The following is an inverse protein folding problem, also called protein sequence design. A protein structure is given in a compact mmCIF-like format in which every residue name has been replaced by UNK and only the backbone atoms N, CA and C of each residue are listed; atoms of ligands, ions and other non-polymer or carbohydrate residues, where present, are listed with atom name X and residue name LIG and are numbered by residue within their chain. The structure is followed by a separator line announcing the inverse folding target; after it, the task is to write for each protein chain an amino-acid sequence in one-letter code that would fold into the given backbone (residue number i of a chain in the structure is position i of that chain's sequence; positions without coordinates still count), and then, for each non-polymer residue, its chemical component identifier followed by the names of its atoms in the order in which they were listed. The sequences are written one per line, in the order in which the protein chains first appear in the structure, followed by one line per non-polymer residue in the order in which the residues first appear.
data_IF_538140695150
#
_entry.id   IF_538140695150
#
_cell.length_a   1.000
_cell.length_b   1.000
_cell.length_c   1.000
_cell.angle_alpha   90.00
_cell.angle_beta   90.00
_cell.angle_gamma   90.00
#
_symmetry.space_group_name_H-M   'P 1'
#
loop_
_entity.id
_entity.type
_entity.pdbx_description
1 polymer ?
#
# COMPACT_ATOMS: atom_id res chain seq x y z
N UNK A 1 6.71 20.39 -26.66
CA UNK A 1 7.55 19.84 -28.14
C UNK A 1 8.00 18.47 -27.07
N UNK A 2 7.56 17.25 -28.22
CA UNK A 2 7.49 16.06 -28.03
C UNK A 2 6.69 15.29 -26.82
N UNK A 3 5.20 14.81 -28.08
CA UNK A 3 5.46 13.64 -28.89
C UNK A 3 4.61 12.47 -28.01
N UNK A 4 3.43 12.01 -27.73
CA UNK A 4 2.12 11.99 -28.58
C UNK A 4 2.81 10.16 -29.07
N UNK A 5 2.66 9.51 -28.78
CA UNK A 5 2.97 8.15 -29.37
C UNK A 5 1.42 7.19 -28.90
N UNK A 6 0.85 7.67 -30.64
CA UNK A 6 -0.16 6.26 -31.08
C UNK A 6 0.08 4.86 -31.13
N UNK A 7 -0.26 4.03 -30.57
CA UNK A 7 -0.07 3.06 -31.52
C UNK A 7 -1.59 2.30 -32.05
N UNK A 8 -2.05 2.33 -33.21
CA UNK A 8 -2.84 1.38 -33.70
C UNK A 8 -2.41 0.48 -34.77
N UNK A 9 -2.70 -1.23 -34.31
CA UNK A 9 -3.41 -2.12 -35.33
C UNK A 9 -3.99 -3.56 -34.55
N UNK A 10 -4.34 -3.76 -34.97
CA UNK A 10 -5.05 -4.70 -35.79
C UNK A 10 -5.93 -5.46 -35.85
N UNK A 11 -7.07 -5.31 -36.53
CA UNK A 11 -8.48 -6.25 -37.14
C UNK A 11 -8.02 -7.31 -37.89
N UNK A 12 -8.07 -8.70 -37.51
CA UNK A 12 -8.06 -9.59 -38.67
C UNK A 12 -9.24 -10.55 -37.83
N UNK A 13 -10.30 -10.79 -38.93
CA UNK A 13 -11.37 -12.39 -38.53
C UNK A 13 -10.51 -13.37 -38.80
N UNK A 14 -11.47 -14.53 -38.63
CA UNK A 14 -11.55 -15.67 -38.33
C UNK A 14 -12.57 -16.42 -37.94
N UNK A 15 -13.96 -16.44 -39.10
CA UNK A 15 -14.87 -16.79 -39.23
C UNK A 15 -15.05 -18.28 -39.41
N UNK A 16 -15.87 -19.52 -39.65
CA UNK A 16 -16.03 -20.28 -40.28
C UNK A 16 -15.81 -22.01 -38.70
N UNK A 17 -16.62 -22.99 -38.08
CA UNK A 17 -17.84 -23.38 -39.23
C UNK A 17 -18.24 -24.35 -37.88
N UNK A 18 -20.00 -24.65 -37.88
CA UNK A 18 -21.07 -25.24 -37.45
C UNK A 18 -20.07 -26.58 -37.49
N UNK A 19 -20.71 -27.86 -36.05
CA UNK A 19 -21.91 -28.82 -35.67
C UNK A 19 -21.97 -29.18 -34.19
N UNK A 20 -23.49 -29.37 -33.92
CA UNK A 20 -24.76 -30.01 -34.49
C UNK A 20 -24.48 -31.48 -34.26
N UNK A 21 -24.72 -31.46 -32.74
CA UNK A 21 -24.92 -32.61 -32.48
C UNK A 21 -26.00 -32.95 -31.54
N UNK A 22 -26.98 -33.95 -31.89
CA UNK A 22 -28.63 -34.14 -31.03
C UNK A 22 -28.57 -34.46 -29.88
N UNK A 23 -29.60 -34.88 -29.17
CA UNK A 23 -30.16 -35.63 -28.53
C UNK A 23 -29.38 -37.33 -27.61
N UNK A 24 -29.48 -36.85 -26.87
CA UNK A 24 -29.81 -38.52 -25.98
C UNK A 24 -29.84 -37.96 -24.64
N UNK A 25 -31.63 -38.31 -23.93
CA UNK A 25 -31.65 -37.98 -22.89
C UNK A 25 -31.61 -39.24 -21.75
N UNK A 26 -30.83 -39.31 -20.59
CA UNK A 26 -30.50 -40.07 -19.72
C UNK A 26 -32.16 -40.05 -18.69
N UNK A 27 -31.91 -41.57 -19.38
CA UNK A 27 -32.90 -42.98 -18.37
C UNK A 27 -33.07 -42.11 -16.70
N UNK A 28 -34.34 -42.08 -16.06
CA UNK A 28 -34.40 -41.90 -14.92
C UNK A 28 -34.36 -42.83 -14.09
N UNK A 29 -33.06 -43.68 -13.82
CA UNK A 29 -33.13 -44.79 -13.06
C UNK A 29 -33.40 -44.51 -11.90
N UNK A 30 -34.64 -44.84 -11.53
CA UNK A 30 -34.77 -45.15 -9.93
C UNK A 30 -33.73 -45.70 -8.70
N UNK A 31 -32.60 -44.80 -7.94
CA UNK A 31 -31.89 -45.11 -6.80
C UNK A 31 -32.85 -45.42 -6.41
N UNK A 32 -32.57 -46.65 -5.35
CA UNK A 32 -33.16 -47.28 -4.29
C UNK A 32 -33.11 -46.24 -2.89
N UNK A 33 -33.83 -46.44 -1.77
CA UNK A 33 -33.65 -45.50 -0.54
C UNK A 33 -31.97 -46.15 -0.52
N UNK A 34 -31.25 -44.75 0.05
CA UNK A 34 -30.29 -44.94 1.07
C UNK A 34 -30.60 -44.90 2.25
N UNK A 35 -30.24 -46.45 3.14
CA UNK A 35 -30.90 -46.18 4.51
C UNK A 35 -29.64 -45.09 5.37
N UNK A 36 -29.89 -44.19 6.05
CA UNK A 36 -29.39 -43.30 6.72
C UNK A 36 -27.86 -44.12 7.20
N UNK A 37 -26.48 -44.19 7.54
CA UNK A 37 -25.61 -44.42 8.02
C UNK A 37 -26.20 -43.29 8.88
N UNK A 38 -25.83 -43.66 10.93
CA UNK A 38 -25.39 -42.93 11.63
C UNK A 38 -24.43 -41.78 11.50
N UNK A 39 -24.65 -40.78 11.70
CA UNK A 39 -24.34 -39.53 12.01
C UNK A 39 -22.80 -39.55 12.42
N UNK A 40 -21.50 -39.40 12.26
CA UNK A 40 -20.20 -39.56 12.98
C UNK A 40 -20.45 -39.03 14.47
N UNK A 41 -20.33 -38.94 15.58
CA UNK A 41 -20.18 -37.79 16.68
C UNK A 41 -18.81 -36.74 15.83
N UNK A 42 -19.57 -35.59 16.38
CA UNK A 42 -18.33 -34.62 16.07
C UNK A 42 -17.25 -34.46 16.56
N UNK A 43 -16.51 -34.76 16.17
CA UNK A 43 -14.68 -34.81 16.45
C UNK A 43 -14.62 -33.72 16.91
N UNK A 44 -14.48 -33.35 18.90
CA UNK A 44 -14.28 -32.06 19.15
C UNK A 44 -13.41 -31.25 18.03
N UNK A 45 -13.70 -30.08 17.61
CA UNK A 45 -12.78 -29.09 16.71
C UNK A 45 -11.62 -28.34 18.27
N UNK A 46 -10.43 -28.60 17.74
CA UNK A 46 -9.10 -28.23 18.88
C UNK A 46 -9.53 -26.49 18.94
N UNK A 47 -9.82 -26.37 20.31
CA UNK A 47 -9.80 -24.75 21.19
C UNK A 47 -8.88 -24.38 20.19
N UNK A 48 -8.56 -22.90 19.61
CA UNK A 48 -7.89 -22.05 19.28
C UNK A 48 -6.74 -22.32 20.36
N UNK A 49 -5.92 -22.53 20.43
CA UNK A 49 -4.93 -22.32 21.62
C UNK A 49 -4.47 -20.60 21.67
N UNK A 50 -4.79 -19.69 22.87
CA UNK A 50 -4.14 -18.56 22.68
C UNK A 50 -3.30 -18.22 22.11
N UNK A 51 -2.69 -17.82 20.52
CA UNK A 51 -1.73 -16.74 20.43
C UNK A 51 -1.43 -15.76 21.68
N UNK A 52 -0.22 -16.09 22.07
CA UNK A 52 -0.12 -14.76 22.92
C UNK A 52 0.14 -13.43 21.92
N UNK A 53 -0.57 -12.85 22.61
CA UNK A 53 -1.13 -11.34 22.04
C UNK A 53 0.59 -10.87 21.42
N UNK A 54 0.82 -10.21 20.23
CA UNK A 54 2.45 -9.80 19.51
C UNK A 54 2.54 -8.72 20.85
N UNK A 55 3.62 -8.73 21.46
CA UNK A 55 4.64 -8.49 22.03
C UNK A 55 4.44 -6.91 21.63
N UNK A 56 3.94 -5.58 22.41
CA UNK A 56 3.97 -4.10 21.95
C UNK A 56 5.36 -4.25 21.78
N UNK A 57 5.53 -3.48 20.00
CA UNK A 57 6.74 -3.52 19.92
C UNK A 57 7.09 -1.89 20.39
N UNK A 58 7.30 -1.53 21.36
CA UNK A 58 8.24 -0.40 21.89
C UNK A 58 8.28 0.54 20.95
N UNK A 59 7.49 1.64 21.03
CA UNK A 59 7.54 2.65 19.92
C UNK A 59 9.39 3.08 20.11
N UNK A 60 10.21 3.16 19.01
CA UNK A 60 11.14 3.78 19.18
C UNK A 60 11.34 4.94 19.59
N UNK A 61 12.41 5.66 20.25
CA UNK A 61 12.40 6.96 20.91
C UNK A 61 11.94 7.68 19.44
N UNK A 62 11.33 9.24 19.67
CA UNK A 62 11.90 9.88 18.73
C UNK A 62 13.38 10.41 18.37
N UNK A 63 13.60 10.40 17.36
CA UNK A 63 14.87 10.82 16.89
C UNK A 63 15.35 11.93 17.16
N UNK A 64 15.78 12.49 17.57
CA UNK A 64 16.32 13.94 17.88
C UNK A 64 16.95 14.86 17.13
N UNK A 65 16.40 15.29 16.18
CA UNK A 65 17.15 16.08 15.23
C UNK A 65 17.41 17.42 15.71
N UNK A 66 18.81 17.73 15.14
CA UNK A 66 19.44 18.34 15.64
C UNK A 66 18.75 20.31 15.16
N UNK A 67 18.76 21.13 16.06
CA UNK A 67 17.77 22.20 15.90
C UNK A 67 18.49 23.12 15.19
N UNK A 68 19.55 23.19 13.91
CA UNK A 68 20.32 24.04 13.10
C UNK A 68 20.49 23.64 12.04
N UNK A 69 19.74 22.30 11.65
CA UNK A 69 20.27 22.34 10.23
C UNK A 69 19.07 23.23 9.39
N UNK A 70 19.14 23.44 8.20
CA UNK A 70 18.41 24.05 6.98
C UNK A 70 17.45 23.16 6.55
N UNK A 71 16.40 22.69 7.30
CA UNK A 71 15.81 21.59 6.73
C UNK A 71 14.92 22.07 6.01
N UNK A 72 14.82 22.48 4.16
CA UNK A 72 14.16 22.67 2.77
C UNK A 72 12.44 21.79 3.07
N UNK A 73 11.82 22.52 2.44
CA UNK A 73 10.73 21.77 2.01
C UNK A 73 10.71 21.09 0.90
N UNK A 74 11.82 21.52 -0.27
CA UNK A 74 12.05 20.71 -1.21
C UNK A 74 12.57 19.13 -1.13
N UNK A 75 13.49 19.34 0.12
CA UNK A 75 13.77 18.32 0.78
C UNK A 75 12.76 17.09 1.17
N UNK A 76 12.00 17.66 2.19
CA UNK A 76 11.11 17.54 3.24
C UNK A 76 9.41 16.63 2.07
N UNK A 77 9.19 17.19 1.07
CA UNK A 77 8.61 16.67 0.20
C UNK A 77 9.49 15.79 -0.76
N UNK A 78 10.66 15.38 -1.17
CA UNK A 78 11.31 14.21 -2.00
C UNK A 78 11.34 13.20 -0.86
N UNK A 79 11.80 13.54 0.51
CA UNK A 79 11.32 12.35 1.27
C UNK A 79 10.10 12.01 1.59
N UNK A 80 9.21 12.59 1.72
CA UNK A 80 7.75 12.18 1.59
C UNK A 80 7.38 11.22 0.63
N UNK A 81 7.43 11.87 -0.62
CA UNK A 81 7.29 11.08 -2.03
C UNK A 81 8.47 9.92 -1.95
N UNK A 82 9.30 9.54 -1.42
CA UNK A 82 10.09 8.30 -1.11
C UNK A 82 9.62 7.57 -0.31
N UNK A 83 8.81 7.85 0.95
CA UNK A 83 8.41 7.26 1.58
C UNK A 83 7.05 6.69 0.99
N UNK A 84 6.28 7.31 0.34
CA UNK A 84 5.21 7.22 -0.39
C UNK A 84 5.14 5.67 -1.31
N UNK A 85 6.22 6.12 -2.59
CA UNK A 85 6.73 5.06 -3.02
C UNK A 85 7.16 3.53 -2.49
N UNK A 86 7.56 3.89 -1.57
CA UNK A 86 7.90 2.25 -0.74
C UNK A 86 6.79 1.86 -0.03
N UNK A 87 6.05 2.37 -0.02
CA UNK A 87 4.79 1.68 0.98
C UNK A 87 4.11 0.97 0.04
N UNK A 88 4.07 1.92 -1.32
CA UNK A 88 3.23 1.71 -2.59
C UNK A 88 4.28 -0.14 -2.75
N UNK A 89 5.85 -0.06 -3.23
CA UNK A 89 6.63 -0.95 -3.43
C UNK A 89 5.89 -2.46 -2.09
N UNK A 90 6.02 -1.99 -1.03
CA UNK A 90 5.36 -2.68 -0.27
C UNK A 90 4.50 -3.44 -0.45
N UNK A 91 3.53 -2.54 -1.04
CA UNK A 91 1.67 -3.27 -1.30
C UNK A 91 1.56 -4.16 -2.65
N UNK A 92 2.54 -3.93 -3.99
CA UNK A 92 3.06 -4.21 -4.74
C UNK A 92 3.59 -5.91 -4.08
N UNK A 93 4.41 -6.05 -3.41
CA UNK A 93 4.75 -7.46 -3.07
C UNK A 93 4.20 -8.01 -2.78
N UNK A 94 3.37 -7.38 -1.77
CA UNK A 94 2.37 -8.66 -1.11
C UNK A 94 1.04 -8.82 -1.82
N UNK A 95 0.54 -7.99 -3.01
CA UNK A 95 -0.44 -8.60 -3.66
C UNK A 95 -0.06 -9.66 -4.71
N UNK A 96 1.48 -9.85 -4.69
CA UNK A 96 1.73 -10.39 -6.32
C UNK A 96 1.26 -11.69 -5.98
N UNK A 97 1.17 -12.62 -4.64
CA UNK A 97 1.39 -13.71 -4.62
C UNK A 97 -0.40 -13.87 -4.11
N UNK A 98 -0.89 -12.95 -4.14
CA UNK A 98 -2.37 -13.30 -3.92
C UNK A 98 -3.39 -12.51 -5.16
N UNK A 99 -2.73 -12.39 -5.79
CA UNK A 99 -3.34 -12.05 -7.59
C UNK A 99 -2.69 -12.44 -8.53
N UNK A 100 -1.31 -13.13 -8.34
CA UNK A 100 -0.94 -14.05 -9.35
C UNK A 100 -0.41 -13.51 -10.73
N UNK A 101 -0.01 -12.28 -10.61
CA UNK A 101 -0.15 -11.22 -11.71
C UNK A 101 1.32 -10.69 -11.78
N UNK A 102 2.16 -11.22 -12.74
CA UNK A 102 3.47 -10.85 -12.81
C UNK A 102 3.36 -9.38 -12.81
N UNK A 103 2.70 -8.72 -13.26
CA UNK A 103 2.82 -7.16 -13.47
C UNK A 103 2.69 -6.66 -12.03
N UNK A 104 2.46 -6.93 -11.02
CA UNK A 104 2.67 -6.62 -9.44
C UNK A 104 4.00 -6.94 -8.71
N UNK A 105 4.93 -7.62 -9.75
CA UNK A 105 6.37 -8.01 -9.10
C UNK A 105 7.04 -7.03 -10.10
N UNK A 106 6.64 -6.45 -11.10
CA UNK A 106 6.77 -5.57 -12.22
C UNK A 106 7.09 -3.97 -11.40
N UNK A 107 5.73 -3.73 -11.29
CA UNK A 107 5.69 -2.59 -10.01
C UNK A 107 6.49 -2.55 -9.11
N UNK A 108 6.53 -3.35 -8.26
CA UNK A 108 7.58 -3.47 -7.58
C UNK A 108 9.22 -3.15 -7.44
N UNK A 109 9.11 -3.55 -8.35
CA UNK A 109 10.79 -3.46 -9.30
C UNK A 109 11.13 -1.99 -9.38
N UNK A 110 9.85 -1.22 -10.03
CA UNK A 110 9.66 -0.31 -10.61
C UNK A 110 9.88 0.86 -9.41
N UNK A 111 8.92 0.85 -8.49
CA UNK A 111 8.68 1.41 -7.39
C UNK A 111 9.66 1.61 -6.45
N UNK A 112 10.67 0.31 -6.30
CA UNK A 112 12.13 0.23 -5.91
C UNK A 112 12.88 1.81 -6.42
N UNK A 113 13.07 1.57 -7.83
CA UNK A 113 13.71 2.33 -8.81
C UNK A 113 13.85 3.46 -8.49
N UNK A 114 12.42 3.89 -8.62
CA UNK A 114 12.05 5.10 -7.97
C UNK A 114 12.52 5.23 -6.75
N UNK A 115 12.30 5.04 -5.92
CA UNK A 115 12.94 4.99 -4.10
C UNK A 115 13.96 5.63 -4.20
N UNK A 116 15.23 4.60 -5.22
CA UNK A 116 16.46 5.41 -5.26
C UNK A 116 17.07 6.01 -5.73
N UNK A 117 16.27 6.59 -6.66
CA UNK A 117 16.21 8.00 -7.15
C UNK A 117 15.94 9.44 -6.83
N UNK A 118 14.61 8.95 -5.94
CA UNK A 118 14.35 10.09 -4.85
C UNK A 118 15.22 9.78 -3.56
N UNK A 119 15.97 8.53 -3.35
CA UNK A 119 16.69 8.86 -2.63
C UNK A 119 18.15 9.75 -2.40
N UNK A 120 18.49 9.24 -3.61
CA UNK A 120 19.58 10.06 -4.49
C UNK A 120 19.12 11.57 -4.18
N UNK A 121 18.02 12.52 -4.54
CA UNK A 121 17.77 13.42 -4.65
C UNK A 121 17.35 13.89 -3.08
N UNK A 122 17.40 13.31 -2.03
CA UNK A 122 17.03 13.54 -0.47
C UNK A 122 18.76 13.90 -0.39
N UNK A 123 19.37 12.99 -0.52
CA UNK A 123 20.38 13.62 0.08
C UNK A 123 21.53 14.80 -0.50
N UNK A 124 21.44 14.97 -1.73
CA UNK A 124 21.42 16.03 -1.96
C UNK A 124 21.03 17.31 -1.63
N UNK A 125 19.26 17.49 -1.90
CA UNK A 125 18.73 18.45 -1.39
C UNK A 125 18.60 18.58 0.15
N UNK A 126 18.95 17.70 1.21
CA UNK A 126 18.88 17.84 2.37
C UNK A 126 20.44 17.95 3.02
N UNK A 127 21.45 18.25 2.31
CA UNK A 127 23.12 17.95 2.05
C UNK A 127 23.32 17.10 2.89
N UNK A 128 23.18 15.95 3.11
CA UNK A 128 24.10 14.63 4.24
C UNK A 128 24.95 14.72 4.20
N UNK A 129 26.25 15.41 2.74
CA UNK A 129 27.22 15.07 2.60
C UNK A 129 27.97 16.16 3.77
N UNK A 130 27.32 17.16 4.21
CA UNK A 130 27.91 18.47 5.49
C UNK A 130 27.91 17.63 6.73
N UNK A 131 29.16 17.89 7.36
CA UNK A 131 28.99 17.00 8.79
C UNK A 131 28.28 17.49 9.96
N UNK A 132 27.94 18.36 9.62
CA UNK A 132 26.26 19.24 10.96
C UNK A 132 25.81 18.55 10.83
N UNK A 133 25.51 17.53 9.62
CA UNK A 133 24.72 16.44 9.17
C UNK A 133 24.79 15.29 9.31
N UNK A 134 25.82 14.51 10.28
CA UNK A 134 26.30 13.05 10.60
C UNK A 134 25.40 12.38 10.93
N UNK A 135 24.69 13.24 12.23
CA UNK A 135 23.24 11.87 12.84
C UNK A 135 22.46 12.13 11.98
N UNK A 136 21.68 13.19 10.93
CA UNK A 136 20.57 12.89 10.04
C UNK A 136 21.31 11.92 9.13
N UNK A 137 22.18 11.96 8.66
CA UNK A 137 22.73 11.03 7.31
C UNK A 137 23.05 9.82 8.42
N UNK A 138 23.34 9.44 9.52
CA UNK A 138 23.41 8.18 9.97
C UNK A 138 21.94 7.38 10.56
N UNK A 139 21.05 8.28 10.70
CA UNK A 139 19.36 7.44 10.28
C UNK A 139 19.21 7.61 9.33
N UNK A 140 19.46 8.22 7.97
CA UNK A 140 19.38 8.15 6.77
C UNK A 140 19.79 6.62 6.51
N UNK A 141 21.30 6.75 6.42
CA UNK A 141 21.57 5.30 6.04
C UNK A 141 21.22 4.02 6.84
N UNK A 142 20.94 4.10 8.03
CA UNK A 142 20.04 3.19 9.11
C UNK A 142 19.09 2.73 7.98
N UNK A 143 17.92 3.65 7.66
CA UNK A 143 16.50 3.32 6.48
C UNK A 143 17.04 2.74 5.62
N UNK A 144 18.54 2.94 4.61
CA UNK A 144 18.53 2.22 3.58
C UNK A 144 19.46 1.00 3.90
N UNK A 145 19.75 0.94 4.90
CA UNK A 145 20.50 -0.30 4.81
C UNK A 145 19.01 -1.45 5.21
N UNK A 146 18.14 -0.83 5.71
CA UNK A 146 16.53 -1.92 6.15
C UNK A 146 16.23 -1.79 4.60
N UNK A 147 15.71 -0.89 3.89
CA UNK A 147 15.18 -0.87 2.69
C UNK A 147 16.47 -2.00 1.68
N UNK A 148 16.92 -2.32 2.35
CA UNK A 148 18.18 -3.38 1.44
C UNK A 148 17.48 -4.68 1.79
N UNK A 149 16.94 -4.89 2.94
CA UNK A 149 16.43 -5.61 3.65
C UNK A 149 15.29 -6.48 3.34
N UNK A 150 14.89 -5.06 3.24
CA UNK A 150 13.04 -5.75 2.46
C UNK A 150 13.30 -6.13 1.45
N UNK A 151 13.87 -5.68 0.48
CA UNK A 151 14.14 -5.71 -0.77
C UNK A 151 14.37 -7.36 -1.36
N UNK A 152 15.47 -7.79 -0.36
CA UNK A 152 16.23 -9.31 -0.21
C UNK A 152 15.18 -9.90 -0.15
N UNK A 153 14.42 -9.55 1.03
CA UNK A 153 13.43 -10.88 1.45
C UNK A 153 12.32 -10.64 0.47
N UNK A 154 11.63 -9.22 0.40
CA UNK A 154 10.77 -9.36 -1.26
C UNK A 154 11.30 -10.09 -2.32
N UNK A 155 12.30 -10.19 -3.01
CA UNK A 155 13.06 -11.54 -3.46
C UNK A 155 12.96 -13.02 -3.53
N UNK A 156 12.86 -12.85 -2.66
CA UNK A 156 13.14 -14.48 -1.77
C UNK A 156 11.77 -15.02 -2.00
N UNK A 157 10.69 -14.01 -1.27
CA UNK A 157 9.21 -14.28 -0.95
C UNK A 157 8.47 -14.59 -2.19
N UNK A 158 9.01 -13.88 -3.80
CA UNK A 158 8.38 -14.05 -4.81
C UNK A 158 8.91 -15.46 -5.54
N UNK A 159 10.23 -16.00 -5.11
CA UNK A 159 11.17 -16.94 -5.23
C UNK A 159 10.21 -18.24 -4.84
N UNK A 160 10.01 -17.84 -3.41
CA UNK A 160 9.35 -18.73 -3.16
C UNK A 160 7.61 -19.35 -3.73
N UNK A 161 6.92 -17.95 -4.08
CA UNK A 161 5.80 -18.08 -4.95
C UNK A 161 6.29 -18.87 -6.06
N UNK A 162 6.58 -18.34 -7.06
CA UNK A 162 7.29 -18.68 -8.37
C UNK A 162 7.23 -20.47 -8.32
N UNK A 163 8.03 -20.94 -7.31
CA UNK A 163 8.34 -22.10 -7.23
C UNK A 163 7.13 -23.36 -6.99
N UNK A 164 7.11 -22.58 -5.75
CA UNK A 164 5.65 -23.66 -4.86
C UNK A 164 4.02 -23.32 -5.44
N UNK A 165 3.90 -22.04 -5.92
CA UNK A 165 2.50 -21.91 -6.48
C UNK A 165 2.14 -21.43 -4.80
N UNK A 166 2.68 -21.07 -4.01
CA UNK A 166 2.19 -19.92 -3.20
C UNK A 166 2.89 -19.97 -2.06
N UNK A 167 2.71 -18.69 -1.22
CA UNK A 167 3.93 -18.22 0.62
C UNK A 167 3.10 -19.25 1.56
N UNK A 168 3.95 -19.84 2.24
CA UNK A 168 3.59 -19.96 3.64
C UNK A 168 3.45 -18.80 4.68
N UNK A 169 2.46 -18.90 6.01
CA UNK A 169 2.73 -18.25 6.97
C UNK A 169 4.31 -17.81 7.32
N UNK A 170 5.25 -18.65 7.38
CA UNK A 170 6.53 -18.56 7.62
C UNK A 170 7.03 -17.30 6.92
N UNK A 171 6.67 -17.94 5.18
CA UNK A 171 7.68 -17.47 3.95
C UNK A 171 6.83 -15.59 4.65
N UNK A 172 5.21 -15.31 4.80
CA UNK A 172 5.17 -13.82 4.40
C UNK A 172 5.82 -13.14 6.38
N UNK A 173 5.93 -13.99 7.10
CA UNK A 173 6.17 -13.49 8.40
C UNK A 173 7.51 -12.89 8.23
N UNK A 174 8.58 -13.40 7.35
CA UNK A 174 9.84 -12.83 7.29
C UNK A 174 9.85 -12.02 6.49
N UNK A 175 8.73 -11.56 5.64
CA UNK A 175 8.77 -10.32 5.12
C UNK A 175 8.07 -8.99 5.82
N UNK A 176 7.38 -9.93 6.46
CA UNK A 176 6.40 -8.86 7.48
C UNK A 176 7.72 -8.15 8.29
N UNK A 177 8.13 -8.89 8.87
CA UNK A 177 9.28 -8.64 9.86
C UNK A 177 10.33 -7.54 9.24
N UNK A 178 10.84 -7.88 8.27
CA UNK A 178 11.42 -6.74 7.33
C UNK A 178 10.57 -5.28 6.56
N UNK A 179 9.18 -5.70 6.87
CA UNK A 179 8.38 -4.48 6.16
C UNK A 179 8.59 -3.92 7.87
N UNK A 180 8.19 -4.32 9.36
CA UNK A 180 7.96 -3.56 10.30
C UNK A 180 9.36 -3.09 10.53
N UNK A 181 10.67 -3.80 10.27
CA UNK A 181 11.70 -3.16 10.56
C UNK A 181 12.20 -1.87 9.71
N UNK A 182 11.46 -1.86 8.53
CA UNK A 182 11.51 -0.45 7.99
C UNK A 182 10.28 0.81 8.13
N UNK A 183 9.31 0.27 8.34
CA UNK A 183 8.18 1.32 8.27
C UNK A 183 8.17 1.92 10.02
N UNK A 184 8.54 1.30 10.79
CA UNK A 184 9.19 1.40 12.19
C UNK A 184 10.33 2.66 12.64
N UNK A 185 11.44 2.61 11.41
CA UNK A 185 12.54 3.34 11.32
C UNK A 185 12.14 4.53 10.46
N UNK A 186 11.54 4.36 9.29
CA UNK A 186 11.35 5.49 8.21
C UNK A 186 9.79 6.03 8.73
N UNK A 187 9.01 5.78 9.27
CA UNK A 187 8.11 6.58 10.13
C UNK A 187 8.27 7.54 10.94
N UNK A 188 9.11 7.26 11.94
CA UNK A 188 9.60 8.36 12.86
C UNK A 188 10.74 9.42 12.38
N UNK A 189 11.08 8.99 11.33
CA UNK A 189 12.29 9.66 10.70
C UNK A 189 11.39 10.64 9.96
N UNK A 190 10.39 10.54 8.96
CA UNK A 190 9.66 11.29 8.02
C UNK A 190 9.12 12.12 9.02
N UNK A 191 8.07 11.54 10.25
CA UNK A 191 7.41 12.52 11.11
C UNK A 191 8.35 13.81 11.39
N UNK A 192 9.68 13.32 12.09
CA UNK A 192 10.76 14.32 13.23
C UNK A 192 11.13 15.15 11.98
N UNK A 193 11.38 14.86 10.65
CA UNK A 193 11.77 15.50 9.58
C UNK A 193 11.35 16.95 9.30
N UNK A 194 10.24 16.40 9.21
CA UNK A 194 8.57 17.25 9.08
C UNK A 194 8.68 18.40 9.95
N UNK A 195 8.42 17.76 11.13
CA UNK A 195 8.38 19.04 12.12
C UNK A 195 9.39 19.62 12.38
N UNK A 196 10.43 19.70 12.03
CA UNK A 196 11.84 21.04 12.10
C UNK A 196 11.89 21.51 10.59
N UNK A 197 11.28 21.50 9.63
CA UNK A 197 11.18 21.96 8.70
C UNK A 197 10.80 23.56 9.07
N UNK A 198 11.65 24.50 8.44
CA UNK A 198 11.94 25.55 8.90
C UNK A 198 10.43 26.15 9.28
N UNK A 199 10.07 27.18 10.25
CA UNK A 199 8.48 28.03 10.60
C UNK A 199 8.65 29.19 9.38
N UNK A 200 10.46 29.31 9.09
CA UNK A 200 10.71 30.47 7.82
C UNK A 200 10.23 30.31 6.70
N UNK A 201 10.55 28.73 6.41
CA UNK A 201 10.53 28.44 5.04
C UNK A 201 8.66 28.11 5.05
N UNK A 202 8.38 27.86 6.13
CA UNK A 202 6.61 27.11 5.90
C UNK A 202 5.54 28.55 6.59
N UNK A 203 6.33 29.93 6.58
CA UNK A 203 5.83 31.11 6.51
C UNK A 203 4.94 31.76 5.33
N UNK A 204 3.96 31.77 5.21
CA UNK A 204 3.32 32.35 3.99
C UNK A 204 3.40 31.45 3.11
N UNK A 205 3.60 29.92 3.34
CA UNK A 205 3.37 28.81 2.24
C UNK A 205 2.76 27.73 3.06
N UNK A 206 1.31 28.03 2.82
CA UNK A 206 0.27 27.17 2.78
C UNK A 206 -0.03 25.68 2.50
N UNK A 207 0.48 25.88 0.93
CA UNK A 207 0.89 25.06 -0.01
C UNK A 207 2.23 23.92 0.46
N UNK A 208 2.76 24.38 1.12
CA UNK A 208 4.20 24.12 1.56
C UNK A 208 3.62 22.74 3.02
N UNK A 209 2.77 23.46 3.71
CA UNK A 209 2.30 22.27 4.69
C UNK A 209 1.42 21.54 4.31
N UNK A 210 0.60 22.10 3.30
CA UNK A 210 -0.72 21.23 2.98
C UNK A 210 0.05 20.03 2.59
N UNK A 211 0.93 20.29 1.30
CA UNK A 211 1.67 18.47 0.67
C UNK A 211 1.76 17.87 1.65
N UNK A 212 3.10 18.90 2.95
CA UNK A 212 3.47 17.58 3.94
C UNK A 212 2.27 16.98 4.51
N UNK A 213 1.18 17.41 4.93
CA UNK A 213 -0.01 16.59 5.62
C UNK A 213 -0.07 16.06 4.13
N UNK A 214 -0.36 16.09 3.15
CA UNK A 214 -1.36 14.73 2.17
C UNK A 214 0.18 14.17 2.21
N UNK A 215 1.36 14.54 2.18
CA UNK A 215 2.29 12.98 1.67
C UNK A 215 2.09 12.02 3.19
N UNK A 216 1.73 12.31 4.13
CA UNK A 216 1.71 11.91 5.63
C UNK A 216 0.17 11.10 5.53
N UNK A 217 -0.52 11.87 4.86
CA UNK A 217 -2.00 11.21 4.65
C UNK A 217 -1.61 10.12 4.07
N UNK A 218 -0.99 9.93 2.53
CA UNK A 218 -0.71 9.14 1.70
C UNK A 218 -0.30 7.90 2.21
N UNK A 219 1.23 7.95 3.26
CA UNK A 219 1.69 6.63 4.22
C UNK A 219 0.90 6.23 4.86
N UNK A 220 -0.20 6.91 5.42
CA UNK A 220 -0.92 6.02 6.46
C UNK A 220 -2.28 5.49 5.76
N UNK A 221 -2.35 5.45 4.64
CA UNK A 221 -3.23 4.72 3.63
C UNK A 221 -2.77 3.65 3.02
N UNK A 222 -1.41 3.81 2.76
CA UNK A 222 -0.55 2.79 1.87
C UNK A 222 -0.40 1.77 3.10
N UNK A 223 -0.02 1.95 4.17
CA UNK A 223 -0.15 1.34 5.18
C UNK A 223 -1.50 0.37 5.63
N UNK A 224 -2.47 1.36 5.72
CA UNK A 224 -3.99 0.93 5.77
C UNK A 224 -3.80 -0.34 4.51
N UNK A 225 -3.28 0.00 3.10
CA UNK A 225 -4.05 -1.06 2.23
C UNK A 225 -2.67 -2.26 2.28
N UNK A 226 -1.75 -2.15 2.95
CA UNK A 226 -0.96 -3.74 3.32
C UNK A 226 -1.70 -4.27 4.33
N UNK A 227 -2.24 -3.45 5.33
CA UNK A 227 -2.83 -4.58 6.30
C UNK A 227 -4.26 -5.75 5.87
N UNK A 228 -4.29 -5.20 4.60
CA UNK A 228 -5.19 -5.81 3.86
C UNK A 228 -4.87 -6.81 2.91
N UNK A 229 -4.05 -6.99 2.60
CA UNK A 229 -3.06 -7.77 1.99
C UNK A 229 -2.54 -8.91 2.92
N UNK A 230 -1.82 -8.43 4.13
CA UNK A 230 -1.61 -9.15 5.65
C UNK A 230 -2.22 -9.87 5.99
N UNK A 231 -3.77 -9.25 6.29
CA UNK A 231 -5.07 -10.37 6.68
C UNK A 231 -5.06 -11.45 5.93
N UNK A 232 -5.42 -11.49 4.54
CA UNK A 232 -5.63 -12.57 3.41
C UNK A 232 -4.11 -13.85 3.52
N UNK A 233 -3.49 -13.03 3.81
CA UNK A 233 -2.16 -13.83 3.89
C UNK A 233 -1.77 -14.66 4.89
N UNK A 234 -1.91 -13.88 6.80
CA UNK A 234 -2.00 -14.17 7.29
C UNK A 234 -3.13 -14.78 8.43
N UNK A 235 -3.75 -14.00 7.85
CA UNK A 235 -5.11 -14.80 8.63
C UNK A 235 -5.22 -13.97 9.89
N UNK A 236 -4.73 -13.07 10.66
CA UNK A 236 -4.68 -12.54 11.78
C UNK A 236 -5.59 -11.26 11.74
N UNK A 237 -6.47 -11.81 12.93
CA UNK A 237 -7.43 -10.55 13.09
C UNK A 237 -6.86 -8.92 13.42
N UNK A 238 -5.75 -8.99 13.53
CA UNK A 238 -5.42 -7.79 13.92
C UNK A 238 -4.56 -6.56 12.90
N UNK A 239 -4.21 -7.43 11.82
CA UNK A 239 -4.09 -6.66 10.30
C UNK A 239 -5.80 -5.83 9.78
N UNK A 240 -6.74 -6.74 10.30
CA UNK A 240 -7.77 -5.68 9.31
C UNK A 240 -8.34 -4.54 10.90
N UNK A 241 -7.90 -4.73 12.49
CA UNK A 241 -8.18 -3.93 12.98
C UNK A 241 -7.25 -2.95 12.47
N UNK A 242 -5.79 -3.07 12.39
CA UNK A 242 -5.22 -1.94 11.51
C UNK A 242 -5.16 -1.34 10.59
N UNK A 243 -5.66 -1.98 9.54
CA UNK A 243 -6.62 -1.43 8.55
C UNK A 243 -7.55 -0.36 8.63
N UNK A 244 -8.83 -0.68 9.80
CA UNK A 244 -9.33 0.34 10.10
C UNK A 244 -9.33 1.50 11.05
N UNK A 245 -8.05 1.19 11.42
CA UNK A 245 -7.52 2.12 12.10
C UNK A 245 -7.19 3.30 11.30
N UNK A 246 -6.16 2.72 10.97
CA UNK A 246 -5.29 3.54 9.42
C UNK A 246 -6.33 4.42 8.78
N UNK A 247 -7.69 4.15 8.48
CA UNK A 247 -8.50 4.81 7.70
C UNK A 247 -8.79 5.61 8.23
N UNK A 248 -9.33 5.25 9.61
CA UNK A 248 -9.80 6.34 11.06
C UNK A 248 -8.90 7.55 10.82
N UNK A 249 -7.33 7.62 10.85
CA UNK A 249 -6.25 8.32 11.04
C UNK A 249 -6.34 8.74 9.76
N UNK A 250 -6.57 8.33 8.66
CA UNK A 250 -6.36 9.34 7.69
C UNK A 250 -8.08 10.48 7.24
N UNK A 251 -8.88 9.90 7.71
CA UNK A 251 -10.44 10.33 7.54
C UNK A 251 -10.16 11.44 8.45
N UNK A 252 -9.44 11.16 9.87
CA UNK A 252 -9.15 12.15 10.81
C UNK A 252 -7.99 13.56 9.98
N UNK A 253 -6.86 13.03 9.89
CA UNK A 253 -6.19 13.97 8.92
C UNK A 253 -6.88 15.12 7.76
N UNK A 254 -7.85 14.01 6.83
CA UNK A 254 -8.74 14.61 5.80
C UNK A 254 -9.52 15.62 5.82
N UNK A 255 -10.27 15.62 7.07
CA UNK A 255 -10.92 16.28 8.09
C UNK A 255 -10.01 17.55 8.52
N UNK A 256 -9.17 17.46 9.21
CA UNK A 256 -8.61 18.64 9.23
C UNK A 256 -8.16 19.25 8.03
N UNK A 257 -7.30 18.99 6.87
CA UNK A 257 -6.80 19.74 5.80
C UNK A 257 -8.03 20.52 5.03
N UNK A 258 -9.35 20.31 5.57
CA UNK A 258 -10.67 20.86 4.58
C UNK A 258 -10.90 22.15 5.79
N UNK A 259 -10.84 21.71 6.82
CA UNK A 259 -11.34 22.42 8.03
C UNK A 259 -10.27 23.83 8.28
N UNK A 260 -9.19 23.91 7.78
CA UNK A 260 -8.28 24.77 7.31
C UNK A 260 -8.44 26.12 6.69
N UNK A 261 -9.66 25.92 5.72
CA UNK A 261 -9.76 27.26 5.05
C UNK A 261 -9.19 27.21 3.60
N UNK A 262 -7.71 26.44 4.10
CA UNK A 262 -6.91 26.32 2.32
C UNK A 262 -7.90 25.96 1.20
N UNK A 263 -8.82 24.63 1.06
CA UNK A 263 -8.80 23.68 -0.04
C UNK A 263 -10.72 24.85 -0.15
N UNK A 264 -11.11 25.51 0.83
CA UNK A 264 -11.74 26.42 0.90
C UNK A 264 -12.03 27.64 0.04
N UNK A 265 -10.70 27.74 -0.42
CA UNK A 265 -10.22 29.35 -1.26
C UNK A 265 -11.05 28.83 -2.46
N UNK A 266 -11.10 30.22 -3.12
CA UNK A 266 -11.80 30.46 -4.42
C UNK A 266 -10.82 30.00 -5.72
N UNK A 267 -9.92 30.21 -5.91
CA UNK A 267 -8.49 29.77 -6.37
C UNK A 267 -8.25 28.77 -6.22
N UNK A 268 -8.55 27.63 -4.94
CA UNK A 268 -8.22 25.99 -4.53
C UNK A 268 -9.14 25.01 -5.37
N UNK A 269 -10.12 25.48 -5.89
CA UNK A 269 -11.08 25.09 -6.56
C UNK A 269 -10.76 23.52 -7.09
N UNK A 270 -9.50 23.56 -8.47
CA UNK A 270 -8.73 22.28 -8.14
C UNK A 270 -8.81 21.53 -7.54
N UNK A 271 -8.01 21.78 -6.66
CA UNK A 271 -7.38 20.85 -5.29
C UNK A 271 -8.48 20.43 -4.46
N UNK A 272 -9.36 21.04 -4.47
CA UNK A 272 -10.62 21.19 -3.43
C UNK A 272 -10.81 19.86 -4.81
N UNK A 273 -11.46 19.49 -6.14
CA UNK A 273 -12.12 18.48 -6.96
C UNK A 273 -10.68 17.58 -6.65
N UNK A 274 -9.61 17.22 -6.65
CA UNK A 274 -9.05 16.57 -7.13
C UNK A 274 -9.14 15.63 -4.96
N UNK A 275 -8.74 16.50 -4.39
CA UNK A 275 -9.09 15.80 -2.61
C UNK A 275 -10.35 15.32 -2.84
N UNK A 276 -11.28 15.64 -3.00
CA UNK A 276 -13.03 15.06 -3.57
C UNK A 276 -12.46 13.92 -4.27
N UNK A 277 -11.96 13.45 -4.83
CA UNK A 277 -11.95 12.15 -6.28
C UNK A 277 -10.90 11.26 -5.37
N UNK A 278 -10.18 11.95 -4.19
CA UNK A 278 -9.22 11.12 -2.94
C UNK A 278 -10.16 10.49 -2.06
N UNK A 279 -10.72 11.28 -1.82
CA UNK A 279 -11.94 10.75 -0.94
C UNK A 279 -13.05 9.91 -1.19
N UNK A 280 -13.21 10.28 -2.43
CA UNK A 280 -13.98 8.55 -3.33
C UNK A 280 -13.49 7.79 -3.81
N UNK A 281 -12.55 7.68 -4.30
CA UNK A 281 -11.47 6.73 -4.37
C UNK A 281 -10.96 5.69 -3.18
N UNK A 282 -11.03 6.39 -2.01
CA UNK A 282 -10.37 5.42 -1.03
C UNK A 282 -11.69 5.19 -0.55
N UNK A 283 -12.86 5.73 -0.52
CA UNK A 283 -14.63 5.03 0.01
C UNK A 283 -14.67 3.52 -0.93
N UNK A 284 -14.23 3.36 -2.08
CA UNK A 284 -14.16 2.60 -3.34
C UNK A 284 -13.58 1.15 -2.79
N UNK A 285 -12.39 2.00 -2.39
CA UNK A 285 -11.07 0.58 -1.95
C UNK A 285 -11.59 0.38 -0.71
N UNK A 286 -11.77 0.84 0.14
CA UNK A 286 -12.59 0.23 1.76
C UNK A 286 -13.24 -0.45 1.32
N UNK A 287 -14.30 -0.46 0.67
CA UNK A 287 -15.25 -1.32 0.18
C UNK A 287 -15.38 -2.55 -0.30
N UNK A 288 -14.02 -2.60 -1.39
CA UNK A 288 -13.51 -3.39 -1.95
C UNK A 288 -12.81 -4.45 -1.19
N UNK A 289 -12.33 -3.71 0.09
CA UNK A 289 -11.29 -4.25 0.94
C UNK A 289 -12.32 -5.23 2.16
N UNK A 290 -13.25 -4.50 2.31
CA UNK A 290 -14.29 -5.40 3.28
C UNK A 290 -15.14 -6.63 2.14
N UNK A 291 -15.33 -6.77 0.89
CA UNK A 291 -15.51 -7.41 0.05
C UNK A 291 -14.69 -8.50 0.05
N UNK A 292 -13.40 -8.25 -0.35
CA UNK A 292 -11.81 -9.33 -0.16
C UNK A 292 -11.91 -10.32 1.33
N UNK A 293 -12.34 -9.01 2.53
CA UNK A 293 -12.35 -10.10 3.82
C UNK A 293 -13.76 -10.87 3.60
N UNK A 294 -14.79 -10.63 3.18
CA UNK A 294 -15.90 -11.80 3.30
C UNK A 294 -15.65 -12.85 3.23
N UNK A 295 -14.83 -12.67 1.38
CA UNK A 295 -14.33 -13.96 0.62
C UNK A 295 -13.55 -14.73 1.14
N UNK A 296 -12.64 -14.03 2.20
CA UNK A 296 -11.83 -14.88 2.51
C UNK A 296 -12.07 -15.65 3.51
N UNK A 297 -12.67 -14.68 4.43
CA UNK A 297 -13.72 -15.18 5.61
C UNK A 297 -14.85 -16.59 5.30
N UNK A 298 -15.70 -16.61 4.34
CA UNK A 298 -16.25 -17.30 4.20
C UNK A 298 -15.39 -18.43 3.31
N UNK A 299 -14.01 -18.44 2.94
CA UNK A 299 -14.39 -19.25 1.66
C UNK A 299 -12.67 -19.75 2.04
N UNK A 300 -11.62 -19.17 3.37
CA UNK A 300 -10.46 -18.82 3.46
C UNK A 300 -9.60 -19.01 2.00
N UNK A 301 -10.15 -18.73 1.11
CA UNK A 301 -9.41 -17.73 -0.46
C UNK A 301 -9.85 -16.62 -0.58
N UNK A 302 -8.95 -15.57 -1.36
CA UNK A 302 -9.72 -14.62 -2.17
C UNK A 302 -9.87 -15.17 -3.90
N UNK A 303 -11.08 -14.83 -3.80
CA UNK A 303 -10.74 -15.18 -5.98
C UNK A 303 -10.48 -13.57 -6.29
N UNK A 304 -9.74 -14.28 -7.60
CA UNK A 304 -9.09 -13.66 -9.03
C UNK A 304 -10.05 -11.78 -8.94
N UNK A 305 -11.37 -12.60 -9.45
CA UNK A 305 -11.82 -11.06 -9.44
C UNK A 305 -12.21 -10.44 -8.09
N UNK A 306 -12.20 -10.93 -7.23
CA UNK A 306 -12.40 -10.06 -5.90
C UNK A 306 -10.98 -9.13 -6.07
N UNK A 307 -9.63 -10.03 -5.91
CA UNK A 307 -8.36 -9.68 -5.80
C UNK A 307 -8.06 -8.26 -6.84
N UNK A 308 -8.53 -8.78 -8.13
CA UNK A 308 -8.28 -7.71 -8.95
C UNK A 308 -9.50 -6.56 -8.90
N UNK A 309 -10.17 -6.58 -8.26
CA UNK A 309 -11.29 -4.92 -7.86
C UNK A 309 -10.81 -4.76 -6.83
N UNK A 310 -10.39 -5.03 -6.07
CA UNK A 310 -9.04 -4.73 -4.84
C UNK A 310 -8.43 -3.77 -5.52
N UNK A 311 -7.77 -4.31 -6.17
CA UNK A 311 -6.18 -3.79 -7.03
C UNK A 311 -6.77 -2.80 -7.80
N UNK A 312 -7.56 -2.95 -8.45
CA UNK A 312 -7.71 -1.59 -9.40
C UNK A 312 -8.41 -0.27 -8.31
N UNK A 313 -8.98 -0.52 -7.39
CA UNK A 313 -9.43 0.27 -6.49
C UNK A 313 -8.35 0.89 -5.78
N UNK A 314 -7.24 0.26 -5.28
CA UNK A 314 -5.74 0.56 -4.80
C UNK A 314 -5.02 1.80 -5.98
N UNK A 315 -5.05 1.10 -7.32
CA UNK A 315 -4.78 1.82 -8.38
C UNK A 315 -5.36 3.03 -8.20
N UNK A 316 -6.60 3.04 -8.32
CA UNK A 316 -7.46 4.59 -8.28
C UNK A 316 -7.26 5.22 -7.35
N UNK A 317 -7.21 5.02 -5.83
CA UNK A 317 -6.41 5.72 -5.08
C UNK A 317 -5.20 6.39 -5.00
N UNK A 318 -4.26 5.68 -5.20
CA UNK A 318 -2.56 6.21 -5.52
C UNK A 318 -2.92 7.52 -7.05
N UNK A 319 -3.64 7.01 -8.10
CA UNK A 319 -3.71 8.01 -8.79
C UNK A 319 -4.52 9.52 -8.58
N UNK A 320 -5.91 8.67 -7.85
CA UNK A 320 -6.01 10.36 -7.74
C UNK A 320 -5.27 10.85 -6.61
N UNK A 321 -4.47 10.31 -5.42
CA UNK A 321 -3.52 11.18 -4.35
C UNK A 321 -2.42 11.90 -5.51
N UNK A 322 -1.61 11.20 -6.77
CA UNK A 322 -0.86 11.73 -7.25
C UNK A 322 -1.63 13.34 -7.84
N UNK A 323 -2.60 12.85 -8.36
CA UNK A 323 -3.30 14.46 -8.78
C UNK A 323 -2.96 15.56 -7.92
N UNK A 324 -3.71 15.28 -6.43
CA UNK A 324 -3.67 15.99 -5.76
C UNK A 324 -2.24 16.10 -5.73
N UNK A 325 -1.31 15.53 -5.10
CA UNK A 325 -0.20 16.36 -4.46
C UNK A 325 0.63 16.70 -5.77
N UNK A 326 0.29 16.72 -6.95
CA UNK A 326 0.95 17.26 -8.39
C UNK A 326 0.07 18.21 -8.01
N UNK A 327 -1.41 19.02 -7.85
CA UNK A 327 -1.94 19.95 -7.68
C UNK A 327 -1.12 21.35 -6.98
N UNK A 328 -1.26 20.52 -5.55
CA UNK A 328 -0.50 21.08 -4.65
C UNK A 328 0.87 21.47 -4.69
N UNK A 329 1.59 20.52 -5.49
CA UNK A 329 3.09 21.61 -5.47
C UNK A 329 3.51 22.12 -6.73
N UNK A 330 2.55 22.18 -7.23
CA UNK A 330 2.03 23.61 -8.34
C UNK A 330 2.23 24.48 -8.31
N UNK A 331 2.24 24.83 -6.88
CA UNK A 331 2.31 26.32 -5.97
C UNK A 331 3.58 26.58 -5.08
N UNK A 332 4.70 25.46 -5.24
CA UNK A 332 5.87 25.85 -4.75
C UNK A 332 6.66 26.27 -5.72
#
# INVERSE_FOLDING_TARGET
MRSLILFISLVLAGLVLIAGCTGTTPEVQKTPAVTAAPTPAATPIPTPQATEAPSQAMTPAPVQMPGKVAYSVDSAVTLGRMHGVMMEAIEEALAYPVLAEPEEKEDFEGKVKEFDLLAVMFEKQAGLDRPENADIKASYDSILSKKKALVTDAENFFAVYEKKGMVTDGDVVVLEESIDGFTSEFGPFTESYFAVVSEEDLKDNDHARVALDILTMHRTLMEGIEEVFGYVLLNESIEKEEFTANIQKFNEAGAALVNDDYLGESENKAKLAAYTSVMSAKERMVDAAYVMFAEFEDTGKVSKSTGDAFEKEVDSTTTAYDILLEEVLKDL
#
